data_IF_676166926134
#
_entry.id   IF_676166926134
#
_cell.length_a   1.000
_cell.length_b   1.000
_cell.length_c   1.000
_cell.angle_alpha   90.00
_cell.angle_beta   90.00
_cell.angle_gamma   90.00
#
_symmetry.space_group_name_H-M   'P 1'
#
loop_
_entity.id
_entity.type
_entity.pdbx_description
1 polymer ?
#
# COMPACT_ATOMS: atom_id res chain seq x y z
N UNK A 1 5.53 -0.84 -30.65
CA UNK A 1 4.55 -1.08 -30.44
C UNK A 1 4.83 -1.14 -28.24
N UNK A 2 3.85 -0.22 -27.95
CA UNK A 2 4.27 -0.26 -26.12
C UNK A 2 3.88 -1.24 -25.39
N UNK A 3 4.44 -2.06 -25.02
CA UNK A 3 3.67 -3.74 -24.53
C UNK A 3 3.28 -2.65 -22.85
N UNK A 4 3.67 -1.79 -22.65
CA UNK A 4 3.19 -0.35 -21.22
C UNK A 4 1.72 -0.55 -21.45
N UNK A 5 1.18 -0.54 -22.46
CA UNK A 5 -0.04 0.24 -22.29
C UNK A 5 -1.71 -0.98 -22.38
N UNK A 6 -1.28 -1.89 -22.50
CA UNK A 6 -1.65 -3.21 -21.97
C UNK A 6 -2.40 -3.44 -20.82
N UNK A 7 -1.60 -2.44 -19.97
CA UNK A 7 -2.08 -3.00 -17.89
C UNK A 7 -2.60 -1.74 -17.94
N UNK A 8 -3.29 -0.53 -18.06
CA UNK A 8 -3.32 0.68 -17.54
C UNK A 8 -5.03 0.29 -17.86
N UNK A 9 -5.70 -0.18 -16.49
CA UNK A 9 -7.41 -0.08 -16.57
C UNK A 9 -7.15 1.37 -15.68
N UNK A 10 -8.16 2.12 -15.96
CA UNK A 10 -8.44 3.48 -15.32
C UNK A 10 -8.55 3.27 -14.08
N UNK A 11 -7.59 3.46 -13.14
CA UNK A 11 -7.99 3.31 -12.04
C UNK A 11 -8.40 5.00 -10.83
N UNK A 12 -9.42 4.70 -10.81
CA UNK A 12 -10.11 5.85 -9.89
C UNK A 12 -9.59 6.25 -8.76
N UNK A 13 -9.01 7.40 -7.73
CA UNK A 13 -8.53 7.45 -6.76
C UNK A 13 -9.54 8.36 -5.87
N UNK A 14 -9.95 7.81 -4.58
CA UNK A 14 -10.64 8.83 -3.85
C UNK A 14 -9.22 9.02 -2.32
N UNK A 15 -9.48 10.05 -2.65
CA UNK A 15 -8.23 10.19 -0.90
C UNK A 15 -8.82 10.92 0.01
N UNK A 16 -8.78 10.50 1.19
CA UNK A 16 -9.94 11.07 2.32
C UNK A 16 -8.65 11.30 3.41
N UNK A 17 -8.11 12.61 3.63
CA UNK A 17 -7.54 12.73 4.83
C UNK A 17 -8.36 13.09 6.28
N UNK A 18 -7.44 12.35 7.22
CA UNK A 18 -7.89 12.31 8.72
C UNK A 18 -7.05 12.82 9.77
N UNK A 19 -8.08 12.23 10.83
CA UNK A 19 -7.06 12.64 12.19
C UNK A 19 -7.58 11.53 12.98
N UNK A 20 -6.59 11.36 13.83
CA UNK A 20 -6.45 10.22 14.85
C UNK A 20 -6.43 10.06 16.24
N UNK A 21 -7.08 10.34 16.91
CA UNK A 21 -6.41 10.59 18.81
C UNK A 21 -5.94 9.77 19.24
N UNK A 22 -4.67 9.39 19.31
CA UNK A 22 -3.78 7.85 19.72
C UNK A 22 -3.68 7.71 21.47
N UNK A 23 -3.40 9.21 21.60
CA UNK A 23 -3.16 9.63 23.14
C UNK A 23 -4.12 11.09 23.98
N UNK A 24 -4.38 10.82 24.66
CA UNK A 24 -5.30 11.97 25.22
C UNK A 24 -4.57 13.48 24.86
N UNK A 25 -5.13 14.24 23.98
CA UNK A 25 -4.30 15.37 23.70
C UNK A 25 -3.38 14.85 22.66
N UNK A 26 -2.73 13.73 21.92
CA UNK A 26 -1.87 13.72 20.87
C UNK A 26 -2.98 12.63 19.78
N UNK A 27 -2.48 14.04 18.03
CA UNK A 27 -3.32 13.41 16.98
C UNK A 27 -1.82 12.93 16.40
N UNK A 28 -2.33 12.20 15.54
CA UNK A 28 -1.78 11.70 14.27
C UNK A 28 -2.56 11.53 13.47
N UNK A 29 -2.11 12.70 12.05
CA UNK A 29 -2.60 12.40 10.46
C UNK A 29 -2.73 11.70 9.69
N UNK A 30 -3.77 11.23 9.15
CA UNK A 30 -3.54 9.51 8.17
C UNK A 30 -4.12 10.24 6.77
N UNK A 31 -4.39 9.33 6.25
CA UNK A 31 -4.77 9.34 4.21
C UNK A 31 -5.61 8.47 4.19
N UNK A 32 -6.51 7.93 4.04
CA UNK A 32 -7.62 6.70 3.65
C UNK A 32 -7.51 7.07 2.14
N UNK A 33 -7.14 6.11 1.27
CA UNK A 33 -6.80 6.03 0.12
C UNK A 33 -8.31 5.02 -0.85
N UNK A 34 -9.04 5.07 -1.16
CA UNK A 34 -9.36 4.34 -2.10
C UNK A 34 -9.35 4.10 -3.38
N UNK A 35 -9.24 2.83 -4.04
CA UNK A 35 -9.01 2.85 -5.30
C UNK A 35 -10.00 2.08 -5.97
N UNK A 36 -10.16 2.83 -7.33
CA UNK A 36 -11.36 1.57 -7.87
C UNK A 36 -11.08 1.38 -9.79
N UNK A 37 -10.75 -0.43 -9.92
CA UNK A 37 -10.22 -0.46 -10.71
C UNK A 37 -11.68 -1.06 -11.45
N UNK A 38 -12.48 -1.11 -12.64
CA UNK A 38 -13.80 -1.61 -12.88
C UNK A 38 -13.92 -2.07 -11.95
N UNK A 39 -14.66 -3.08 -11.66
CA UNK A 39 -15.42 -3.48 -10.36
C UNK A 39 -14.60 -3.65 -9.17
N UNK A 40 -13.42 -3.99 -9.26
CA UNK A 40 -12.43 -4.04 -8.48
C UNK A 40 -12.54 -2.90 -6.90
N UNK A 41 -12.44 -2.82 -6.00
CA UNK A 41 -12.26 -1.59 -4.97
C UNK A 41 -10.90 -2.23 -3.93
N UNK A 42 -10.16 -1.50 -3.79
CA UNK A 42 -9.31 -1.40 -2.74
C UNK A 42 -9.00 -0.09 -2.03
N UNK A 43 -8.83 -0.54 -0.62
CA UNK A 43 -8.28 0.49 0.43
C UNK A 43 -7.04 0.42 1.27
N UNK A 44 -6.72 1.85 1.41
CA UNK A 44 -5.43 1.41 2.82
C UNK A 44 -5.33 2.72 3.02
N UNK A 45 -4.80 2.87 4.55
CA UNK A 45 -5.01 4.31 5.48
C UNK A 45 -2.93 4.28 5.52
N UNK A 46 -2.38 5.56 5.19
CA UNK A 46 -0.97 6.21 5.14
C UNK A 46 -1.36 7.02 6.51
N UNK A 47 -0.18 6.37 7.42
CA UNK A 47 -0.53 7.88 8.39
C UNK A 47 1.32 8.47 8.53
N UNK A 48 0.75 9.55 8.70
CA UNK A 48 2.24 10.40 9.16
C UNK A 48 3.07 10.30 9.90
N UNK A 49 4.20 10.54 9.97
CA UNK A 49 5.11 9.54 10.41
C UNK A 49 5.36 10.36 12.56
N UNK A 50 4.78 11.58 12.25
CA UNK A 50 4.41 12.89 13.47
C UNK A 50 3.64 12.65 14.19
N UNK A 51 3.49 11.89 15.67
CA UNK A 51 2.21 12.54 16.62
C UNK A 51 2.44 13.66 16.77
N UNK A 52 1.42 14.50 17.00
CA UNK A 52 1.22 16.17 17.16
C UNK A 52 0.29 16.80 18.85
N UNK A 53 0.83 17.10 19.33
CA UNK A 53 -0.19 17.79 20.54
C UNK A 53 -0.97 18.31 20.29
N UNK A 54 -1.45 18.68 18.92
CA UNK A 54 -2.98 19.64 18.68
C UNK A 54 -3.47 19.04 17.26
N UNK A 55 -4.41 18.71 17.49
CA UNK A 55 -5.87 18.26 15.80
C UNK A 55 -5.14 19.18 14.97
N UNK A 56 -5.14 20.37 15.05
CA UNK A 56 -4.84 21.36 13.41
C UNK A 56 -3.28 20.73 13.05
N UNK A 57 -2.78 20.85 13.68
CA UNK A 57 -1.13 20.74 12.94
C UNK A 57 -0.92 19.22 12.57
N UNK A 58 -2.06 17.81 13.18
CA UNK A 58 -1.97 17.00 12.32
C UNK A 58 -2.43 17.24 11.09
N UNK A 59 -4.49 17.48 11.52
CA UNK A 59 -5.12 18.13 9.52
C UNK A 59 -4.09 18.54 8.79
N UNK A 60 -2.99 19.34 9.07
CA UNK A 60 -2.42 19.59 8.05
C UNK A 60 -1.41 19.10 7.25
N UNK A 61 -0.83 18.39 8.56
CA UNK A 61 0.36 16.93 7.82
C UNK A 61 -0.67 15.79 7.28
N UNK A 62 -1.76 15.63 7.75
CA UNK A 62 -2.45 14.80 6.99
C UNK A 62 -3.02 15.15 5.32
N UNK A 63 -3.41 16.61 4.99
CA UNK A 63 -3.28 17.62 4.13
C UNK A 63 -2.08 17.03 3.14
N UNK A 64 -0.93 17.64 3.52
CA UNK A 64 0.50 17.45 3.33
C UNK A 64 0.34 16.14 2.64
N UNK A 65 0.37 14.78 3.52
CA UNK A 65 0.71 13.54 2.80
C UNK A 65 -0.15 13.59 1.68
N UNK A 66 -2.00 13.89 2.07
CA UNK A 66 -2.64 13.35 0.89
C UNK A 66 -2.08 14.84 -0.44
N UNK A 67 -2.23 15.35 -0.62
CA UNK A 67 -1.22 16.30 -1.42
C UNK A 67 -0.09 15.80 -2.09
N UNK A 68 0.61 14.73 -1.64
CA UNK A 68 1.73 13.67 -1.67
C UNK A 68 1.60 12.87 -2.27
N UNK A 69 0.64 12.13 -1.89
CA UNK A 69 0.09 10.83 -2.62
C UNK A 69 -0.44 10.66 -4.25
N UNK A 70 -1.50 12.39 -3.93
CA UNK A 70 -1.86 12.63 -5.09
C UNK A 70 -0.56 12.79 -6.20
N UNK A 71 0.12 13.58 -6.00
CA UNK A 71 1.30 13.48 -6.98
C UNK A 71 2.25 12.55 -7.74
N UNK A 72 2.19 11.38 -6.39
CA UNK A 72 3.36 10.23 -6.70
C UNK A 72 2.86 9.34 -6.85
N UNK A 73 1.85 8.66 -6.07
CA UNK A 73 1.63 7.25 -5.82
C UNK A 73 -0.13 7.59 -6.86
N UNK A 74 -1.09 8.50 -6.14
CA UNK A 74 -2.57 7.63 -6.75
C UNK A 74 -2.69 9.13 -8.22
N UNK A 75 -1.91 8.65 -8.77
CA UNK A 75 -2.12 9.15 -10.19
C UNK A 75 -3.84 8.56 -11.47
N UNK A 76 -4.32 9.53 -11.41
CA UNK A 76 -5.20 8.38 -12.58
C UNK A 76 -5.01 8.30 -13.19
N UNK A 77 -4.95 6.75 -13.53
CA UNK A 77 -4.78 5.57 -15.15
C UNK A 77 -3.50 4.63 -14.87
N UNK A 78 -2.90 4.82 -13.53
CA UNK A 78 -1.67 4.24 -12.92
C UNK A 78 -2.31 3.12 -11.67
N UNK A 79 -2.20 1.99 -11.77
CA UNK A 79 -2.67 0.91 -11.30
C UNK A 79 -1.83 0.37 -9.69
N UNK A 80 -2.00 0.61 -9.00
CA UNK A 80 -1.13 0.05 -7.81
C UNK A 80 -0.69 -1.21 -7.39
N UNK A 81 0.58 -2.21 -7.51
CA UNK A 81 0.45 -3.10 -7.10
C UNK A 81 1.57 -2.62 -5.81
N UNK A 82 0.44 -2.86 -4.48
CA UNK A 82 0.88 -2.91 -3.16
C UNK A 82 1.74 -4.19 -3.40
N UNK A 83 2.80 -3.51 -2.36
CA UNK A 83 4.04 -4.39 -1.92
C UNK A 83 3.05 -5.50 -0.93
N UNK A 84 3.10 -6.54 -1.76
CA UNK A 84 2.46 -8.15 -1.05
C UNK A 84 1.40 -8.54 -1.56
N UNK A 85 0.96 -8.12 -2.44
CA UNK A 85 -0.62 -8.08 -3.60
C UNK A 85 -0.24 -9.35 -4.60
N UNK A 86 1.11 -9.21 -4.57
CA UNK A 86 1.38 -10.41 -5.76
C UNK A 86 1.45 -12.11 -4.81
N UNK A 87 -0.38 -12.57 -4.80
CA UNK A 87 -0.04 -13.97 -4.35
C UNK A 87 0.35 -14.65 -5.51
N UNK A 88 1.06 -15.87 -5.51
CA UNK A 88 1.64 -16.29 -6.69
C UNK A 88 1.20 -17.83 -6.69
N UNK A 89 -0.11 -16.98 -7.12
CA UNK A 89 -1.15 -17.96 -7.85
C UNK A 89 -1.72 -17.18 -9.24
N UNK A 90 -0.64 -16.12 -9.83
CA UNK A 90 -0.96 -15.91 -11.43
C UNK A 90 0.05 -16.77 -11.72
N UNK A 91 -0.81 -17.16 -12.82
CA UNK A 91 0.10 -18.37 -13.88
C UNK A 91 1.31 -18.01 -14.24
N UNK A 92 2.21 -19.01 -14.57
CA UNK A 92 3.87 -18.39 -14.49
C UNK A 92 4.09 -17.97 -15.62
N UNK A 93 3.26 -17.85 -16.92
CA UNK A 93 3.10 -16.75 -18.33
C UNK A 93 3.49 -15.09 -17.70
N UNK A 94 2.77 -14.54 -16.79
CA UNK A 94 2.81 -13.31 -15.88
C UNK A 94 4.06 -12.88 -15.25
N UNK A 95 5.01 -13.34 -14.83
CA UNK A 95 5.90 -13.46 -13.93
C UNK A 95 7.34 -13.31 -14.61
N UNK A 96 7.67 -13.33 -15.83
CA UNK A 96 8.78 -12.71 -16.05
C UNK A 96 9.68 -11.63 -16.30
N UNK A 97 8.83 -10.72 -16.13
CA UNK A 97 9.07 -9.29 -16.02
C UNK A 97 9.38 -8.62 -14.44
N UNK A 98 8.81 -9.47 -13.65
CA UNK A 98 8.83 -9.35 -12.64
C UNK A 98 10.17 -9.00 -11.72
N UNK A 99 11.02 -8.39 -10.97
CA UNK A 99 11.89 -8.10 -10.70
C UNK A 99 11.97 -9.51 -9.76
N UNK A 100 12.89 -10.00 -9.16
CA UNK A 100 12.81 -11.03 -8.14
C UNK A 100 12.98 -10.97 -6.65
N UNK A 101 13.51 -9.82 -6.67
CA UNK A 101 13.40 -8.51 -5.28
C UNK A 101 11.89 -8.38 -4.95
N UNK A 102 10.56 -8.23 -5.62
CA UNK A 102 9.24 -8.18 -5.24
C UNK A 102 8.89 -9.58 -5.07
N UNK A 103 9.56 -10.63 -5.48
CA UNK A 103 8.93 -11.71 -5.46
C UNK A 103 9.44 -12.54 -3.61
N UNK A 104 8.20 -13.10 -3.18
CA UNK A 104 8.38 -13.80 -1.82
C UNK A 104 9.17 -15.15 -2.22
N UNK A 105 10.24 -14.93 -1.42
CA UNK A 105 10.79 -16.48 -1.65
C UNK A 105 9.85 -17.64 -1.96
N UNK A 106 9.69 -18.66 -2.43
CA UNK A 106 8.30 -20.14 -2.53
C UNK A 106 9.21 -20.71 -1.56
N UNK A 107 8.69 -20.84 -0.19
CA UNK A 107 9.60 -21.45 0.79
C UNK A 107 9.11 -23.20 0.29
N UNK A 108 10.02 -23.48 -0.33
CA UNK A 108 10.13 -24.87 -0.64
C UNK A 108 10.48 -25.94 0.74
N UNK A 109 9.27 -27.12 0.46
CA UNK A 109 9.61 -27.93 1.72
C UNK A 109 10.72 -28.41 2.05
N UNK A 110 11.30 -27.97 3.21
CA UNK A 110 12.18 -28.27 3.77
C UNK A 110 12.21 -28.89 5.47
N UNK A 111 11.67 -30.13 5.52
CA UNK A 111 11.61 -30.51 6.70
C UNK A 111 13.08 -30.07 7.00
N UNK A 112 13.16 -29.40 8.40
CA UNK A 112 13.71 -29.63 9.66
C UNK A 112 13.38 -29.40 11.19
N UNK A 113 13.57 -30.43 11.60
CA UNK A 113 12.97 -31.21 13.18
C UNK A 113 13.46 -29.31 14.08
N UNK A 114 12.99 -28.80 14.92
CA UNK A 114 13.22 -28.25 15.41
C UNK A 114 13.80 -28.56 16.50
N UNK A 115 14.91 -28.26 17.49
CA UNK A 115 15.49 -29.00 18.90
C UNK A 115 14.51 -28.37 19.75
N UNK A 116 14.04 -28.98 20.67
CA UNK A 116 13.35 -28.70 21.82
C UNK A 116 13.82 -28.50 22.91
N UNK A 117 14.53 -26.81 23.00
CA UNK A 117 14.76 -26.71 24.80
C UNK A 117 13.66 -25.89 25.52
N UNK A 118 13.35 -27.04 26.56
CA UNK A 118 12.79 -26.47 27.64
C UNK A 118 13.73 -26.78 28.47
N UNK A 119 13.75 -26.10 29.71
CA UNK A 119 14.20 -25.89 30.70
C UNK A 119 14.28 -27.27 31.71
#
# INVERSE_FOLDING_TARGET
MDTFSAFASNVSYSIRPRVHEVDFGEFRGCVDVIGREGAHTFSFTRFCDMVRSGRDRAELDALRLARHLRATECRHGKSWILPGQVSVRCEPELVEDVPSSLLRPIKGGQSRRHLRVAA
#
